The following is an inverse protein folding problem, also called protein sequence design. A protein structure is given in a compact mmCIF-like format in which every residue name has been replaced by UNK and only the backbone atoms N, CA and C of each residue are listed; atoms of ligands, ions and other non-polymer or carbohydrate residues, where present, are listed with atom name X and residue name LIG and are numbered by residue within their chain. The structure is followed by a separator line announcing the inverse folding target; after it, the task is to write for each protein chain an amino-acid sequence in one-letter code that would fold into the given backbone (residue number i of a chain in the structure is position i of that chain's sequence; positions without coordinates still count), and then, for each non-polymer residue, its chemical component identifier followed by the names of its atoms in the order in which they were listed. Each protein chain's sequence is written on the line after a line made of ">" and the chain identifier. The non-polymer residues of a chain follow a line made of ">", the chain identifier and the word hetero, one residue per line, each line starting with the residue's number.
data_IF_679082116475
#
_entry.id   IF_679082116475
#
_cell.length_a   1.000
_cell.length_b   1.000
_cell.length_c   1.000
_cell.angle_alpha   90.00
_cell.angle_beta   90.00
_cell.angle_gamma   90.00
#
_symmetry.space_group_name_H-M   'P 1'
#
loop_
_entity.id
_entity.type
_entity.pdbx_description
1 polymer ?
#
# COMPACT_ATOMS: atom_id res chain seq x y z
N UNK A 1 -53.86 1.29 -41.61
CA UNK A 1 -53.01 0.69 -41.26
C UNK A 1 -51.69 1.74 -41.00
N UNK A 2 -51.17 2.43 -39.40
CA UNK A 2 -49.92 3.54 -39.52
C UNK A 2 -48.46 2.50 -39.57
N UNK A 3 -47.72 2.74 -40.57
CA UNK A 3 -46.18 2.45 -40.97
C UNK A 3 -45.77 2.08 -39.35
N UNK A 4 -44.78 1.33 -39.17
CA UNK A 4 -44.01 1.14 -38.07
C UNK A 4 -43.06 2.77 -37.69
N UNK A 5 -42.72 3.74 -36.83
CA UNK A 5 -41.57 4.60 -37.11
C UNK A 5 -40.63 3.92 -36.50
N UNK A 6 -39.73 4.20 -37.87
CA UNK A 6 -38.23 3.32 -37.45
C UNK A 6 -37.61 4.36 -36.59
N UNK A 7 -37.68 3.87 -35.11
CA UNK A 7 -37.01 4.48 -33.82
C UNK A 7 -35.17 4.85 -34.58
N UNK A 8 -35.07 5.90 -34.26
CA UNK A 8 -33.78 6.59 -34.80
C UNK A 8 -32.81 5.41 -33.56
N UNK A 9 -31.94 4.82 -34.28
CA UNK A 9 -30.58 3.67 -32.94
C UNK A 9 -29.98 4.78 -32.86
N UNK A 10 -29.74 4.71 -31.39
CA UNK A 10 -28.72 5.40 -30.83
C UNK A 10 -26.90 5.56 -31.80
N UNK A 11 -26.34 6.30 -31.61
CA UNK A 11 -25.09 6.14 -31.92
C UNK A 11 -24.06 5.36 -31.91
N UNK A 12 -24.03 4.99 -30.76
CA UNK A 12 -23.77 3.49 -29.76
C UNK A 12 -24.20 2.09 -30.20
N UNK A 13 -25.47 2.06 -30.99
CA UNK A 13 -26.09 0.83 -31.17
C UNK A 13 -25.28 0.87 -32.73
N UNK A 14 -25.08 1.88 -33.61
CA UNK A 14 -24.72 1.83 -35.00
C UNK A 14 -23.48 1.17 -34.89
N UNK A 15 -22.05 1.59 -34.07
CA UNK A 15 -20.82 0.79 -33.37
C UNK A 15 -21.06 -0.90 -33.00
N UNK A 16 -21.86 -1.01 -31.99
CA UNK A 16 -21.98 -2.10 -31.35
C UNK A 16 -23.70 -3.15 -31.88
N UNK A 17 -23.59 -4.23 -31.73
CA UNK A 17 -24.76 -4.35 -31.47
C UNK A 17 -25.40 -4.80 -29.63
N UNK A 18 -27.08 -4.85 -29.49
CA UNK A 18 -27.54 -4.43 -28.53
C UNK A 18 -27.14 -5.69 -27.50
N UNK A 19 -27.01 -6.58 -28.42
CA UNK A 19 -26.13 -8.22 -27.57
C UNK A 19 -25.01 -8.11 -26.89
N UNK A 20 -24.06 -7.39 -27.62
CA UNK A 20 -22.92 -7.33 -27.49
C UNK A 20 -22.52 -6.19 -26.52
N UNK A 21 -23.23 -5.26 -26.60
CA UNK A 21 -23.47 -3.95 -25.44
C UNK A 21 -23.41 -4.76 -24.39
N UNK A 22 -24.79 -5.57 -24.04
CA UNK A 22 -25.22 -6.36 -22.79
C UNK A 22 -24.19 -7.40 -22.30
N UNK A 23 -23.19 -8.07 -23.07
CA UNK A 23 -22.37 -8.89 -22.91
C UNK A 23 -21.07 -8.11 -22.19
N UNK A 24 -21.12 -6.89 -22.92
CA UNK A 24 -19.59 -5.42 -22.58
C UNK A 24 -20.03 -5.82 -20.96
N UNK A 25 -21.40 -5.21 -21.15
CA UNK A 25 -21.57 -4.65 -19.45
C UNK A 25 -21.80 -6.08 -18.69
N UNK A 26 -21.93 -6.90 -19.05
CA UNK A 26 -22.07 -8.51 -17.94
C UNK A 26 -20.67 -8.44 -17.59
N UNK A 27 -19.46 -8.04 -18.43
CA UNK A 27 -17.77 -8.33 -18.36
C UNK A 27 -17.63 -7.51 -17.20
N UNK A 28 -18.06 -5.86 -17.36
CA UNK A 28 -17.66 -4.89 -16.95
C UNK A 28 -18.53 -4.88 -15.32
N UNK A 29 -19.46 -5.62 -14.92
CA UNK A 29 -20.30 -6.16 -13.51
C UNK A 29 -19.55 -6.78 -13.17
N UNK A 30 -18.84 -8.30 -13.90
CA UNK A 30 -18.50 -9.51 -13.34
C UNK A 30 -16.84 -8.47 -12.72
N UNK A 31 -16.20 -7.95 -13.40
CA UNK A 31 -14.95 -6.86 -13.13
C UNK A 31 -15.17 -6.12 -12.06
N UNK A 32 -15.88 -5.75 -11.87
CA UNK A 32 -16.35 -5.09 -10.66
C UNK A 32 -16.83 -5.42 -9.91
N UNK A 33 -17.77 -6.52 -9.65
CA UNK A 33 -17.85 -7.59 -8.86
C UNK A 33 -16.68 -8.23 -7.66
N UNK A 34 -15.78 -8.85 -8.88
CA UNK A 34 -14.59 -9.94 -8.24
C UNK A 34 -13.48 -8.25 -7.55
N UNK A 35 -13.68 -7.06 -7.75
CA UNK A 35 -13.36 -6.19 -6.80
C UNK A 35 -13.79 -5.61 -5.51
N UNK A 36 -14.94 -6.01 -5.76
CA UNK A 36 -15.99 -5.41 -4.54
C UNK A 36 -15.54 -6.28 -2.88
N UNK A 37 -15.75 -5.36 -1.96
CA UNK A 37 -15.30 -5.80 -0.56
C UNK A 37 -15.30 -6.54 -0.08
N UNK A 38 -16.63 -6.67 -0.05
CA UNK A 38 -17.77 -7.65 0.88
C UNK A 38 -17.05 -9.22 0.83
N UNK A 39 -17.05 -9.19 -0.10
CA UNK A 39 -16.55 -10.85 -0.64
C UNK A 39 -15.30 -11.14 0.06
N UNK A 40 -13.81 -10.11 -0.07
CA UNK A 40 -12.95 -10.19 0.70
C UNK A 40 -12.96 -10.64 2.29
N UNK A 41 -13.80 -10.13 3.05
CA UNK A 41 -14.43 -10.12 4.14
C UNK A 41 -14.91 -10.86 4.50
N UNK A 42 -15.69 -11.95 3.76
CA UNK A 42 -16.24 -13.16 3.80
C UNK A 42 -15.38 -14.56 4.09
N UNK A 43 -14.37 -14.46 3.64
CA UNK A 43 -13.73 -15.19 3.09
C UNK A 43 -14.22 -16.16 2.73
N UNK A 44 -14.87 -15.78 0.91
CA UNK A 44 -15.26 -16.27 0.01
C UNK A 44 -14.96 -16.14 -1.54
N UNK A 45 -14.83 -17.28 -2.29
CA UNK A 45 -14.11 -17.10 -3.62
C UNK A 45 -14.97 -16.19 -4.47
N UNK A 46 -15.12 -16.10 -5.43
CA UNK A 46 -15.44 -15.63 -7.57
C UNK A 46 -16.77 -16.40 -7.35
N UNK A 47 -17.29 -17.45 -6.89
CA UNK A 47 -18.14 -18.35 -6.70
C UNK A 47 -19.34 -18.61 -5.15
N UNK A 48 -18.92 -17.81 -4.41
CA UNK A 48 -19.14 -17.72 -2.73
C UNK A 48 -19.14 -18.70 -2.49
N UNK A 49 -18.27 -19.74 -2.93
CA UNK A 49 -17.84 -20.77 -1.69
C UNK A 49 -16.53 -20.57 -0.53
N UNK A 50 -16.81 -21.54 0.55
CA UNK A 50 -15.80 -21.24 1.70
C UNK A 50 -14.19 -21.17 0.61
N UNK A 51 -13.47 -20.72 1.00
CA UNK A 51 -12.13 -20.43 0.61
C UNK A 51 -11.30 -21.78 0.56
N UNK A 52 -11.09 -22.55 1.42
CA UNK A 52 -11.26 -24.11 1.53
C UNK A 52 -11.27 -24.79 0.40
N UNK A 53 -12.78 -24.44 0.01
CA UNK A 53 -13.59 -25.83 -0.80
C UNK A 53 -12.88 -25.07 -2.57
N UNK A 54 -12.57 -24.26 -2.65
CA UNK A 54 -11.76 -23.48 -3.97
C UNK A 54 -10.42 -24.05 -4.68
N UNK A 55 -10.00 -24.79 -4.22
CA UNK A 55 -8.66 -26.05 -3.97
C UNK A 55 -8.80 -26.93 -5.30
N UNK A 56 -9.90 -27.11 -5.36
CA UNK A 56 -10.45 -28.56 -6.48
C UNK A 56 -10.46 -27.81 -7.89
N UNK A 57 -11.30 -26.62 -8.31
CA UNK A 57 -11.56 -26.38 -9.95
C UNK A 57 -10.80 -25.72 -10.55
N UNK A 58 -9.42 -25.19 -10.49
CA UNK A 58 -8.59 -24.55 -11.08
C UNK A 58 -7.93 -24.67 -12.47
N UNK A 59 -9.22 -25.50 -13.57
CA UNK A 59 -9.13 -25.33 -14.76
C UNK A 59 -10.02 -24.63 -15.79
N UNK A 60 -11.34 -24.27 -14.82
CA UNK A 60 -11.85 -24.01 -15.86
C UNK A 60 -12.43 -22.38 -16.56
N UNK A 61 -11.41 -21.72 -15.00
CA UNK A 61 -11.72 -20.47 -15.30
C UNK A 61 -10.87 -19.55 -16.18
N UNK A 62 -9.33 -20.12 -16.23
CA UNK A 62 -8.81 -19.69 -17.05
C UNK A 62 -9.31 -19.77 -18.50
N UNK A 63 -9.84 -20.54 -19.05
CA UNK A 63 -10.15 -20.88 -20.30
C UNK A 63 -11.15 -20.15 -20.70
N UNK A 64 -12.16 -19.66 -19.25
CA UNK A 64 -13.11 -18.45 -19.57
C UNK A 64 -12.63 -17.35 -19.83
N UNK A 65 -11.87 -16.83 -19.17
CA UNK A 65 -10.90 -15.22 -19.27
C UNK A 65 -10.23 -15.63 -20.63
N UNK A 66 -9.72 -16.23 -20.96
CA UNK A 66 -9.09 -16.27 -22.45
C UNK A 66 -10.51 -16.07 -23.60
N UNK A 67 -11.63 -16.99 -23.52
CA UNK A 67 -12.44 -16.76 -24.39
C UNK A 67 -13.13 -14.95 -24.51
N UNK A 68 -12.98 -14.35 -22.99
CA UNK A 68 -13.52 -13.39 -23.27
C UNK A 68 -12.45 -12.26 -23.68
N UNK A 69 -11.28 -12.67 -23.37
CA UNK A 69 -10.43 -11.87 -23.84
C UNK A 69 -10.36 -11.64 -25.61
N UNK A 70 -10.16 -12.68 -25.91
CA UNK A 70 -10.75 -12.86 -27.25
C UNK A 70 -11.83 -11.98 -28.31
N UNK A 71 -12.65 -12.50 -27.27
CA UNK A 71 -13.69 -11.47 -28.05
C UNK A 71 -13.67 -9.71 -27.81
N UNK A 72 -13.15 -9.73 -26.83
CA UNK A 72 -12.64 -7.79 -26.49
C UNK A 72 -11.39 -7.75 -27.61
N UNK A 73 -10.57 -8.72 -27.53
CA UNK A 73 -9.60 -8.18 -29.19
C UNK A 73 -10.49 -7.67 -30.68
N UNK A 74 -11.34 -9.02 -30.85
CA UNK A 74 -12.00 -8.68 -31.84
C UNK A 74 -13.16 -7.21 -31.75
N UNK A 75 -13.50 -6.97 -30.87
CA UNK A 75 -14.13 -5.88 -30.38
C UNK A 75 -13.36 -4.81 -30.89
N UNK A 76 -11.93 -4.18 -30.21
CA UNK A 76 -11.14 -3.71 -30.25
C UNK A 76 -10.87 -3.14 -32.09
N UNK A 77 -10.41 -5.08 -32.48
CA UNK A 77 -10.13 -4.37 -34.23
C UNK A 77 -11.31 -3.89 -34.82
N UNK A 78 -12.60 -4.03 -34.59
CA UNK A 78 -13.51 -3.70 -34.93
C UNK A 78 -13.67 -1.88 -35.00
N UNK A 79 -13.68 -1.42 -33.61
CA UNK A 79 -13.50 0.19 -33.23
C UNK A 79 -12.23 0.40 -34.25
N UNK A 80 -11.48 -0.21 -33.86
CA UNK A 80 -10.55 0.51 -34.92
C UNK A 80 -11.01 0.48 -36.69
N UNK A 81 -11.12 -0.25 -36.94
CA UNK A 81 -12.05 -0.30 -38.48
C UNK A 81 -12.73 0.82 -38.98
N UNK A 82 -13.27 1.26 -37.77
CA UNK A 82 -14.53 1.88 -38.03
C UNK A 82 -13.96 3.82 -37.41
N UNK A 83 -12.70 3.63 -36.86
CA UNK A 83 -12.39 4.41 -36.36
C UNK A 83 -12.44 6.15 -37.26
N UNK A 84 -13.38 7.22 -36.39
CA UNK A 84 -13.48 8.49 -37.26
C UNK A 84 -11.75 9.06 -37.78
N UNK A 85 -12.00 10.06 -38.74
CA UNK A 85 -10.60 10.64 -39.23
C UNK A 85 -10.23 11.51 -38.43
N UNK A 86 -8.65 11.13 -38.39
CA UNK A 86 -7.84 11.80 -37.36
C UNK A 86 -8.07 13.06 -38.06
N UNK A 87 -8.11 14.39 -37.06
CA UNK A 87 -7.80 15.91 -37.73
C UNK A 87 -6.60 16.18 -38.02
N UNK A 88 -5.96 15.90 -39.38
CA UNK A 88 -4.83 16.13 -39.68
C UNK A 88 -4.61 17.68 -39.84
N UNK A 89 -4.51 18.88 -38.75
CA UNK A 89 -3.75 20.13 -39.16
C UNK A 89 -2.45 20.10 -40.25
N UNK A 90 -2.98 19.78 -41.50
CA UNK A 90 -2.19 20.07 -42.25
C UNK A 90 -2.59 21.11 -43.13
N UNK A 91 -2.49 22.50 -43.07
CA UNK A 91 -2.88 23.59 -43.97
C UNK A 91 -4.26 24.07 -43.72
N UNK A 92 -4.28 25.49 -43.42
CA UNK A 92 -5.54 25.66 -42.71
C UNK A 92 -6.42 26.40 -43.73
N UNK A 93 -6.90 25.55 -44.29
CA UNK A 93 -8.31 25.39 -44.94
C UNK A 93 -9.31 24.64 -43.61
N UNK A 94 -10.17 25.69 -43.60
CA UNK A 94 -11.73 25.73 -42.73
C UNK A 94 -12.01 24.53 -43.26
N UNK A 95 -12.27 23.81 -41.56
CA UNK A 95 -12.70 22.58 -41.81
C UNK A 95 -14.50 22.94 -42.09
N UNK A 96 -14.79 21.78 -42.99
CA UNK A 96 -16.47 21.46 -42.66
C UNK A 96 -16.82 21.39 -41.32
N UNK A 97 -18.16 22.26 -41.20
CA UNK A 97 -18.20 22.16 -39.70
C UNK A 97 -18.42 20.71 -39.70
N UNK A 98 -18.05 20.16 -38.36
CA UNK A 98 -18.73 18.97 -38.24
C UNK A 98 -19.71 18.94 -37.92
N UNK A 99 -20.46 17.98 -38.45
CA UNK A 99 -22.04 17.95 -37.77
C UNK A 99 -22.33 17.09 -36.42
N UNK A 100 -23.21 17.60 -35.76
CA UNK A 100 -23.80 17.01 -34.66
C UNK A 100 -23.48 15.59 -34.46
N UNK A 101 -24.17 15.06 -35.91
CA UNK A 101 -24.00 13.44 -35.91
C UNK A 101 -22.55 12.51 -35.81
N UNK A 102 -21.66 13.67 -36.46
CA UNK A 102 -20.55 13.42 -36.38
C UNK A 102 -19.35 13.70 -35.10
N UNK A 103 -19.90 14.44 -34.64
CA UNK A 103 -19.47 14.84 -33.06
C UNK A 103 -19.73 13.58 -32.25
N UNK A 104 -21.12 13.18 -32.27
CA UNK A 104 -21.65 12.34 -31.50
C UNK A 104 -21.27 10.81 -31.94
N UNK A 105 -20.84 10.33 -32.92
CA UNK A 105 -20.22 9.34 -33.07
C UNK A 105 -18.93 9.08 -32.50
N UNK A 106 -18.23 10.35 -32.82
CA UNK A 106 -16.69 9.98 -32.40
C UNK A 106 -16.39 10.35 -30.99
N UNK A 107 -17.45 10.59 -30.22
CA UNK A 107 -17.49 10.69 -28.55
C UNK A 107 -18.36 9.13 -28.13
N UNK A 108 -18.94 8.54 -29.11
CA UNK A 108 -19.37 7.06 -28.43
C UNK A 108 -18.42 5.82 -28.86
N UNK A 109 -17.92 6.22 -29.93
CA UNK A 109 -16.40 5.47 -30.68
C UNK A 109 -15.43 5.81 -29.34
N UNK A 110 -14.88 6.81 -28.88
CA UNK A 110 -14.35 6.80 -28.03
C UNK A 110 -14.37 6.34 -26.75
N UNK A 111 -15.42 6.64 -26.15
CA UNK A 111 -16.10 5.63 -25.02
C UNK A 111 -16.49 4.95 -25.14
N UNK A 112 -16.73 3.45 -26.26
CA UNK A 112 -16.66 2.25 -26.05
C UNK A 112 -15.41 1.98 -26.47
N UNK A 113 -14.83 2.22 -27.10
CA UNK A 113 -13.23 1.82 -27.32
C UNK A 113 -12.56 2.06 -25.94
N UNK A 114 -12.74 3.49 -24.82
CA UNK A 114 -12.38 2.95 -23.25
C UNK A 114 -12.31 1.68 -22.66
N UNK A 115 -13.66 1.62 -22.63
CA UNK A 115 -14.85 0.52 -22.15
C UNK A 115 -14.17 -0.96 -22.51
N UNK A 116 -13.74 -1.10 -23.81
CA UNK A 116 -13.86 -2.33 -24.06
C UNK A 116 -11.66 -2.26 -23.60
N UNK A 117 -11.28 -1.39 -24.27
CA UNK A 117 -9.68 -1.43 -23.40
C UNK A 117 -9.47 -1.30 -21.76
N UNK A 118 -10.33 -1.08 -21.14
CA UNK A 118 -10.14 -1.18 -19.42
C UNK A 118 -10.61 -2.81 -19.77
N UNK A 119 -11.66 -2.93 -19.94
CA UNK A 119 -11.91 -4.96 -19.66
C UNK A 119 -10.49 -5.67 -19.90
N UNK A 120 -10.02 -5.36 -21.53
CA UNK A 120 -8.74 -5.79 -22.19
C UNK A 120 -7.53 -5.56 -20.89
N UNK A 121 -7.39 -4.60 -20.48
CA UNK A 121 -6.24 -4.29 -19.30
C UNK A 121 -6.34 -4.91 -18.57
N UNK A 122 -7.95 -5.57 -18.14
CA UNK A 122 -8.11 -6.24 -16.59
C UNK A 122 -7.54 -7.22 -16.69
N UNK A 123 -8.30 -8.04 -17.89
CA UNK A 123 -7.51 -9.40 -18.07
C UNK A 123 -6.05 -9.58 -18.55
N UNK A 124 -5.60 -8.46 -18.58
CA UNK A 124 -4.11 -7.97 -18.70
C UNK A 124 -3.10 -7.81 -17.15
N UNK A 125 -3.93 -8.29 -16.01
CA UNK A 125 -3.21 -8.13 -15.01
C UNK A 125 -3.61 -6.37 -14.68
N UNK A 126 -3.18 -6.34 -12.96
CA UNK A 126 -2.84 -4.97 -12.29
C UNK A 126 -1.74 -4.04 -13.25
N UNK A 127 -0.74 -4.37 -13.36
CA UNK A 127 -0.20 -3.50 -14.01
C UNK A 127 -0.66 -3.15 -15.01
N UNK A 128 -1.88 -3.33 -16.13
CA UNK A 128 -2.14 -3.17 -17.40
C UNK A 128 -3.17 -2.06 -16.89
N UNK A 129 -3.84 -2.28 -16.34
CA UNK A 129 -5.43 -1.61 -15.84
C UNK A 129 -5.49 -0.21 -15.45
N UNK A 130 -4.14 0.65 -15.85
CA UNK A 130 -4.51 1.59 -15.33
C UNK A 130 -4.50 2.01 -13.87
N UNK A 131 -4.93 3.68 -13.35
CA UNK A 131 -5.21 3.69 -12.27
C UNK A 131 -6.24 3.75 -11.73
N UNK A 132 -6.64 3.45 -10.38
CA UNK A 132 -8.42 2.85 -9.37
C UNK A 132 -8.43 3.65 -8.42
N UNK A 133 -9.10 3.80 -8.02
CA UNK A 133 -9.75 4.32 -6.67
C UNK A 133 -10.61 2.95 -6.23
N UNK A 134 -10.52 2.71 -4.99
CA UNK A 134 -10.62 1.40 -4.25
C UNK A 134 -11.60 2.17 -2.86
N UNK A 135 -12.92 2.00 -2.28
CA UNK A 135 -13.92 1.76 -1.32
C UNK A 135 -13.06 0.57 -0.35
N UNK A 136 -12.22 1.30 0.71
CA UNK A 136 -11.88 -0.26 1.88
C UNK A 136 -12.67 0.07 2.97
N UNK A 137 -13.56 -0.92 3.52
CA UNK A 137 -14.34 -1.11 4.47
C UNK A 137 -13.99 -2.01 5.72
N UNK A 138 -13.35 -2.09 6.78
CA UNK A 138 -13.46 -2.95 8.00
C UNK A 138 -14.62 -2.85 8.85
N UNK A 139 -14.86 -3.72 9.78
CA UNK A 139 -15.73 -3.91 10.79
C UNK A 139 -15.22 -2.92 11.67
N UNK A 140 -16.35 -2.12 12.06
CA UNK A 140 -16.02 -0.81 12.83
C UNK A 140 -17.59 0.05 13.21
N UNK A 141 -18.16 0.10 14.62
CA UNK A 141 -19.46 0.65 14.77
C UNK A 141 -19.01 2.19 15.48
N UNK A 142 -19.51 2.90 14.55
CA UNK A 142 -20.08 3.07 13.30
C UNK A 142 -19.19 2.58 12.43
N UNK A 143 -19.98 2.44 11.21
CA UNK A 143 -19.27 2.00 10.06
C UNK A 143 -18.61 3.28 9.01
N UNK A 144 -17.19 3.10 8.78
CA UNK A 144 -16.24 3.54 8.35
C UNK A 144 -16.06 3.29 7.08
N UNK A 145 -15.19 4.28 5.75
CA UNK A 145 -14.89 3.79 4.52
C UNK A 145 -14.05 4.54 4.23
N UNK A 146 -12.30 3.93 3.93
CA UNK A 146 -11.44 4.84 3.22
C UNK A 146 -11.18 4.42 1.58
N UNK A 147 -11.26 6.11 0.70
CA UNK A 147 -11.02 5.78 -0.51
C UNK A 147 -9.59 5.35 -0.52
N UNK A 148 -8.87 4.58 -1.36
CA UNK A 148 -7.64 4.54 -1.60
C UNK A 148 -7.14 4.65 -3.19
N UNK A 149 -6.83 5.30 -3.92
CA UNK A 149 -6.47 5.92 -5.23
C UNK A 149 -5.14 5.17 -5.38
N UNK A 150 -4.89 4.03 -6.25
CA UNK A 150 -3.79 3.41 -6.98
C UNK A 150 -3.43 3.79 -8.18
N UNK A 151 -2.12 4.99 -8.42
CA UNK A 151 -2.20 5.60 -9.51
C UNK A 151 -1.73 4.01 -10.53
N UNK A 152 -1.62 4.54 -11.96
CA UNK A 152 -1.05 3.84 -12.95
C UNK A 152 0.12 3.18 -12.55
N UNK A 153 0.47 1.84 -13.22
CA UNK A 153 2.12 1.61 -13.19
C UNK A 153 2.45 2.18 -14.69
N UNK A 154 3.20 3.73 -14.08
CA UNK A 154 4.00 4.40 -14.98
C UNK A 154 5.44 4.17 -15.05
N UNK A 155 6.15 3.83 -16.34
CA UNK A 155 7.79 3.57 -15.79
C UNK A 155 8.33 2.85 -14.98
N UNK A 156 7.74 2.06 -14.41
CA UNK A 156 8.48 1.04 -13.17
C UNK A 156 7.88 1.97 -11.74
N UNK A 157 7.05 2.64 -11.65
CA UNK A 157 6.61 3.46 -10.32
C UNK A 157 6.27 2.25 -9.04
N UNK A 158 7.42 2.75 -8.28
CA UNK A 158 7.30 1.65 -6.68
C UNK A 158 5.83 2.12 -6.30
N UNK A 159 4.88 1.23 -5.44
CA UNK A 159 4.09 1.70 -4.52
C UNK A 159 2.90 2.19 -5.64
N UNK A 160 2.45 1.39 -6.92
CA UNK A 160 1.50 1.79 -7.83
C UNK A 160 0.08 0.71 -7.27
N UNK A 161 0.17 0.27 -6.20
CA UNK A 161 -0.70 -0.79 -6.17
C UNK A 161 -0.75 -0.86 -4.37
N UNK A 162 -2.04 -1.25 -3.69
CA UNK A 162 -2.03 -1.53 -2.16
C UNK A 162 -2.03 -2.86 -2.83
N UNK A 163 -1.19 -3.52 -1.62
CA UNK A 163 -0.80 -4.99 -1.17
C UNK A 163 -1.48 -5.71 -0.58
N UNK A 164 -2.26 -6.94 -0.62
CA UNK A 164 -2.90 -7.95 0.45
C UNK A 164 -2.21 -7.87 2.06
N UNK A 165 -0.90 -7.53 2.29
CA UNK A 165 -0.41 -7.59 3.26
C UNK A 165 -1.06 -6.20 4.36
N UNK A 166 -1.22 -4.99 3.65
CA UNK A 166 -1.68 -3.60 3.57
C UNK A 166 -3.36 -3.77 3.91
N UNK A 167 -3.65 -4.43 2.70
CA UNK A 167 -5.14 -4.82 3.59
C UNK A 167 -5.22 -5.59 4.77
N UNK A 168 -4.62 -6.45 5.20
CA UNK A 168 -5.17 -7.96 6.54
C UNK A 168 -4.35 -6.99 7.66
N UNK A 169 -3.15 -6.15 7.39
CA UNK A 169 -3.04 -5.48 8.78
C UNK A 169 -3.62 -3.92 8.88
N UNK A 170 -4.28 -3.40 8.35
CA UNK A 170 -5.31 -2.52 8.27
C UNK A 170 -6.72 -3.51 8.90
N UNK A 171 -7.02 -4.64 8.27
CA UNK A 171 -8.04 -5.00 8.84
C UNK A 171 -7.98 -5.68 10.62
N UNK A 172 -6.41 -6.14 10.93
CA UNK A 172 -6.13 -5.78 12.14
C UNK A 172 -6.16 -5.23 13.49
N UNK A 173 -6.03 -3.80 12.63
CA UNK A 173 -5.86 -1.94 13.53
C UNK A 173 -7.47 -2.49 13.63
N UNK A 174 -8.27 -2.28 12.53
CA UNK A 174 -9.77 -1.82 12.82
C UNK A 174 -10.64 -2.71 13.90
N UNK A 175 -9.78 -4.29 14.28
CA UNK A 175 -10.59 -4.79 14.66
C UNK A 175 -10.02 -5.08 16.13
N UNK A 176 -8.58 -4.00 16.36
CA UNK A 176 -8.22 -3.93 17.84
C UNK A 176 -7.47 -4.76 18.35
N UNK A 177 -6.65 -5.64 17.00
CA UNK A 177 -5.99 -6.91 17.58
C UNK A 177 -4.43 -6.01 17.71
N UNK A 178 -4.18 -4.80 17.31
CA UNK A 178 -2.94 -4.21 18.29
C UNK A 178 -2.96 -3.64 19.51
N UNK A 179 -2.73 -4.29 20.54
CA UNK A 179 -3.12 -3.77 21.87
C UNK A 179 -2.69 -1.75 21.94
N UNK A 180 -2.00 -1.25 21.61
CA UNK A 180 -1.88 -0.22 21.33
C UNK A 180 -2.17 1.16 21.01
N UNK A 181 -3.38 0.16 20.37
CA UNK A 181 -4.54 1.15 19.69
C UNK A 181 -6.26 0.03 20.43
N UNK A 182 -6.86 1.68 20.64
CA UNK A 182 -8.44 1.53 21.06
C UNK A 182 -9.03 1.26 19.37
N UNK A 183 -10.09 0.32 19.42
CA UNK A 183 -10.78 1.04 18.38
C UNK A 183 -11.70 1.62 18.43
N UNK A 184 -11.98 2.68 17.40
CA UNK A 184 -12.65 3.35 17.06
C UNK A 184 -14.47 3.12 17.30
N UNK A 185 -15.51 3.72 18.30
CA UNK A 185 -16.49 3.37 18.85
C UNK A 185 -17.16 4.36 18.95
N UNK A 186 -17.30 5.54 17.78
CA UNK A 186 -17.93 6.42 17.19
C UNK A 186 -18.64 7.30 18.34
N UNK A 187 -18.55 7.33 19.56
CA UNK A 187 -18.80 8.40 20.76
C UNK A 187 -17.95 9.07 20.82
N UNK A 188 -17.66 10.07 21.04
CA UNK A 188 -17.26 11.32 21.42
C UNK A 188 -17.23 11.98 22.54
N UNK A 189 -18.61 11.53 22.77
CA UNK A 189 -19.53 12.03 23.74
C UNK A 189 -19.63 11.33 25.29
N UNK A 190 -19.78 9.89 25.18
CA UNK A 190 -19.56 9.22 26.63
C UNK A 190 -18.73 9.55 27.28
N UNK A 191 -19.05 9.66 28.44
CA UNK A 191 -18.08 9.19 30.12
C UNK A 191 -17.74 7.81 29.83
N UNK A 192 -16.95 7.52 28.73
CA UNK A 192 -16.46 6.25 29.11
C UNK A 192 -15.38 6.78 29.66
N UNK A 193 -14.52 6.22 30.27
CA UNK A 193 -13.06 6.68 30.91
C UNK A 193 -12.26 6.60 30.12
N UNK A 194 -11.89 7.83 29.95
CA UNK A 194 -10.95 8.76 28.98
C UNK A 194 -9.76 7.43 28.67
N UNK A 195 -9.53 7.19 27.89
CA UNK A 195 -8.30 5.85 27.14
C UNK A 195 -7.03 6.55 28.41
N UNK A 196 -6.79 5.65 28.99
CA UNK A 196 -5.40 5.92 30.19
C UNK A 196 -4.21 6.19 29.65
N UNK A 197 -4.30 6.10 28.47
CA UNK A 197 -2.90 5.96 27.39
C UNK A 197 -3.16 7.07 26.78
N UNK A 198 -1.73 7.99 26.51
CA UNK A 198 -1.61 9.02 25.85
C UNK A 198 -2.44 8.06 24.55
N UNK A 199 -2.39 9.31 23.10
CA UNK A 199 -2.57 8.91 21.60
C UNK A 199 -1.15 8.52 21.33
N UNK A 200 -1.03 7.55 20.51
CA UNK A 200 0.26 7.13 20.31
C UNK A 200 0.86 7.68 19.27
N UNK A 201 2.02 8.07 18.93
CA UNK A 201 3.05 8.69 17.93
C UNK A 201 3.01 7.24 16.81
N UNK A 202 2.38 7.31 15.69
CA UNK A 202 2.75 6.15 15.07
C UNK A 202 3.45 6.76 13.68
N UNK A 203 4.48 5.60 13.57
CA UNK A 203 5.28 5.60 12.12
C UNK A 203 4.74 4.66 11.09
N UNK A 204 4.65 4.80 9.97
CA UNK A 204 4.17 3.57 8.94
C UNK A 204 5.97 3.53 7.98
N UNK A 205 6.13 2.67 7.67
CA UNK A 205 7.42 2.44 6.77
C UNK A 205 6.75 1.96 5.63
N UNK A 206 7.31 2.49 4.82
CA UNK A 206 7.09 2.08 3.22
C UNK A 206 5.47 1.88 3.29
N UNK A 207 4.72 3.26 3.11
CA UNK A 207 3.56 3.35 2.99
C UNK A 207 2.96 2.86 2.05
N UNK A 208 3.20 3.15 0.75
CA UNK A 208 2.87 2.65 -0.45
C UNK A 208 1.66 3.40 -0.82
N UNK A 209 0.63 3.15 -1.01
CA UNK A 209 -0.65 4.19 -0.85
C UNK A 209 -1.43 4.39 0.08
N UNK A 210 -0.87 3.89 1.24
CA UNK A 210 -1.06 4.82 2.94
C UNK A 210 -2.39 3.96 3.36
N UNK A 211 -2.82 2.74 2.98
CA UNK A 211 -3.89 2.75 3.40
C UNK A 211 -3.76 1.91 4.75
N UNK A 212 -2.49 1.69 5.38
CA UNK A 212 -2.44 0.82 6.94
C UNK A 212 -2.04 2.10 7.74
N UNK A 213 -1.72 3.23 7.45
CA UNK A 213 -1.40 4.17 8.26
C UNK A 213 -2.53 5.35 7.80
N UNK A 214 -3.58 5.48 7.07
CA UNK A 214 -5.03 6.04 7.01
C UNK A 214 -5.63 5.06 7.95
N UNK A 215 -5.76 4.00 7.81
CA UNK A 215 -6.77 2.93 8.90
C UNK A 215 -6.24 3.28 9.92
N UNK A 216 -5.06 3.16 10.53
CA UNK A 216 -5.07 3.46 11.89
C UNK A 216 -5.47 5.28 12.49
N UNK A 217 -5.24 6.23 11.59
CA UNK A 217 -5.26 7.29 11.73
C UNK A 217 -6.99 7.38 11.68
N UNK A 218 -7.99 6.59 10.80
CA UNK A 218 -9.33 6.29 10.82
C UNK A 218 -10.27 5.79 11.36
N UNK A 219 -9.53 4.43 11.65
CA UNK A 219 -10.18 3.29 12.65
C UNK A 219 -9.71 3.13 14.16
N UNK A 220 -8.88 3.79 14.60
CA UNK A 220 -8.40 3.62 16.30
C UNK A 220 -8.80 5.36 16.67
N UNK A 221 -8.56 4.72 17.99
CA UNK A 221 -9.33 6.05 18.88
C UNK A 221 -10.03 7.28 18.68
N UNK A 222 -10.94 7.43 18.88
CA UNK A 222 -11.86 8.35 19.11
C UNK A 222 -11.59 9.80 18.53
N UNK A 223 -10.36 10.43 19.12
CA UNK A 223 -9.53 11.46 18.52
C UNK A 223 -8.63 11.18 17.27
N UNK A 224 -8.03 10.33 17.15
CA UNK A 224 -7.44 9.96 16.08
C UNK A 224 -5.94 9.73 16.43
N UNK A 225 -4.38 9.00 16.71
CA UNK A 225 -3.47 9.19 16.77
C UNK A 225 -2.82 10.23 15.27
N UNK A 226 -2.08 10.55 16.02
CA UNK A 226 -1.10 11.51 14.55
C UNK A 226 -0.30 10.34 14.17
N UNK A 227 -0.56 10.07 12.84
CA UNK A 227 -0.07 9.11 11.79
C UNK A 227 1.16 9.87 11.47
N UNK A 228 2.12 9.26 11.18
CA UNK A 228 3.40 9.59 10.30
C UNK A 228 3.55 8.10 9.09
N UNK A 229 2.92 8.75 7.85
CA UNK A 229 3.44 7.79 6.27
C UNK A 229 4.54 8.30 6.21
N UNK A 230 5.14 6.89 5.88
CA UNK A 230 6.81 7.33 5.09
C UNK A 230 6.78 6.32 3.93
N UNK A 231 7.60 7.03 2.61
CA UNK A 231 8.40 6.28 1.80
C UNK A 231 9.40 7.22 1.23
N UNK A 232 10.48 6.01 0.71
CA UNK A 232 11.31 6.85 0.00
C UNK A 232 11.47 7.64 -1.53
N UNK A 233 10.01 6.98 -2.08
CA UNK A 233 9.75 7.70 -3.56
C UNK A 233 8.76 8.81 -3.34
N UNK A 234 9.44 9.74 -3.93
CA UNK A 234 8.96 10.99 -4.71
C UNK A 234 7.42 11.04 -5.15
N UNK A 235 7.06 9.87 -6.19
CA UNK A 235 5.88 9.47 -6.69
C UNK A 235 4.91 9.01 -5.28
N UNK A 236 5.48 8.27 -4.68
CA UNK A 236 4.23 7.88 -3.89
C UNK A 236 4.24 8.69 -2.71
N UNK A 237 4.85 10.29 -2.32
CA UNK A 237 4.40 11.04 -1.72
C UNK A 237 3.87 11.97 -1.83
N UNK A 238 3.60 11.95 -3.40
CA UNK A 238 2.49 12.78 -4.10
C UNK A 238 1.11 11.77 -4.12
N UNK A 239 1.33 10.15 -4.08
CA UNK A 239 0.40 9.61 -3.83
C UNK A 239 -0.36 9.38 -2.15
N UNK A 240 0.33 9.89 -1.71
CA UNK A 240 0.00 9.56 -0.65
C UNK A 240 -0.75 11.04 0.31
N UNK A 241 0.02 11.88 -0.25
CA UNK A 241 -0.76 13.17 -0.18
C UNK A 241 -1.87 13.16 -0.99
N UNK A 242 -2.46 13.08 -2.34
CA UNK A 242 -3.83 12.67 -2.70
C UNK A 242 -4.63 12.12 -1.69
N UNK A 243 -4.33 10.61 -1.22
CA UNK A 243 -5.41 9.59 -0.74
C UNK A 243 -5.55 10.30 0.62
N UNK A 244 -4.51 10.76 1.63
CA UNK A 244 -4.67 11.94 2.89
C UNK A 244 -5.68 12.79 2.21
N UNK A 245 -5.98 13.69 1.33
CA UNK A 245 -7.00 14.34 1.27
C UNK A 245 -8.41 13.63 0.66
N UNK A 246 -8.16 12.56 -0.45
CA UNK A 246 -9.31 11.89 -0.73
C UNK A 246 -10.31 11.42 0.51
N UNK A 247 -9.56 11.53 1.71
CA UNK A 247 -10.16 10.80 3.17
C UNK A 247 -10.20 11.79 4.42
N UNK A 248 -10.01 13.16 3.80
CA UNK A 248 -10.09 14.52 4.83
C UNK A 248 -8.98 14.18 6.13
N UNK A 249 -7.64 13.48 5.83
CA UNK A 249 -7.06 13.10 7.10
C UNK A 249 -5.64 13.89 7.07
N UNK A 250 -5.30 14.73 6.78
CA UNK A 250 -4.70 15.95 6.40
C UNK A 250 -3.77 16.27 8.16
N UNK A 251 -5.19 16.73 8.73
CA UNK A 251 -5.30 17.05 10.08
C UNK A 251 -4.48 16.17 11.14
N UNK A 252 -4.77 14.68 10.92
CA UNK A 252 -3.83 13.74 11.42
C UNK A 252 -3.32 12.95 11.07
N UNK A 253 -2.39 13.26 9.58
CA UNK A 253 -1.66 12.14 8.75
C UNK A 253 -0.52 13.33 8.68
N UNK A 254 0.66 13.43 8.87
CA UNK A 254 1.83 14.09 8.53
C UNK A 254 2.49 12.76 7.84
N UNK A 255 3.27 13.29 6.46
CA UNK A 255 3.90 12.91 5.00
C UNK A 255 5.06 13.15 5.19
N UNK A 256 6.00 11.84 4.72
CA UNK A 256 7.62 12.88 4.97
C UNK A 256 7.94 11.50 3.87
N UNK A 257 9.32 11.84 3.58
CA UNK A 257 10.36 11.37 2.80
C UNK A 257 11.05 10.92 3.87
N UNK A 258 11.19 9.42 4.04
CA UNK A 258 12.70 8.68 4.60
C UNK A 258 12.87 7.48 3.39
N UNK A 259 14.38 7.52 3.87
CA UNK A 259 15.44 7.09 3.42
C UNK A 259 15.96 6.17 4.28
N UNK A 260 15.95 4.65 4.35
CA UNK A 260 15.85 3.98 5.43
C UNK A 260 17.72 4.03 5.16
N UNK A 261 18.48 4.43 3.99
CA UNK A 261 19.63 4.04 3.60
C UNK A 261 20.63 5.14 4.63
N UNK A 262 20.34 6.63 4.47
CA UNK A 262 20.39 7.79 5.52
C UNK A 262 20.56 7.29 7.11
N UNK A 263 19.68 6.54 7.60
CA UNK A 263 19.53 6.09 9.14
C UNK A 263 20.78 5.25 9.24
N UNK A 264 20.93 4.15 8.60
CA UNK A 264 22.29 3.54 8.65
C UNK A 264 23.11 4.15 8.63
N UNK A 265 23.08 4.91 7.60
CA UNK A 265 24.61 5.77 6.79
C UNK A 265 24.82 6.31 8.15
N UNK A 266 24.54 7.34 8.84
CA UNK A 266 24.12 8.71 10.38
C UNK A 266 24.59 7.37 11.34
N UNK A 267 24.36 5.90 11.55
CA UNK A 267 24.16 5.19 12.68
C UNK A 267 25.94 5.04 12.46
N UNK A 268 26.40 4.76 11.44
CA UNK A 268 27.55 3.97 10.86
C UNK A 268 28.00 5.46 11.87
N UNK A 269 28.44 6.57 11.12
CA UNK A 269 29.14 7.85 11.36
C UNK A 269 29.04 8.35 12.73
N UNK A 270 28.11 7.67 13.59
CA UNK A 270 27.93 8.15 14.73
C UNK A 270 28.91 7.12 15.11
N UNK A 271 28.80 5.70 14.79
CA UNK A 271 29.60 4.79 15.51
C UNK A 271 31.30 4.99 15.44
N UNK A 272 31.53 5.32 14.27
CA UNK A 272 33.40 5.82 13.97
C UNK A 272 33.59 7.13 14.47
N UNK A 273 32.41 7.91 14.73
CA UNK A 273 33.21 9.28 15.91
C UNK A 273 32.87 9.10 17.07
N UNK A 274 32.27 7.61 17.30
CA UNK A 274 32.41 7.15 18.85
C UNK A 274 34.13 6.74 18.90
N UNK A 275 34.40 5.69 18.29
CA UNK A 275 35.51 4.75 18.23
C UNK A 275 36.51 5.63 17.94
N UNK A 276 36.86 6.66 17.43
CA UNK A 276 37.58 7.67 17.11
C UNK A 276 38.10 8.57 18.77
N UNK A 277 36.89 8.88 19.10
CA UNK A 277 37.13 9.63 20.36
C UNK A 277 37.30 8.34 21.24
N UNK A 278 37.15 7.77 21.64
CA UNK A 278 37.79 6.50 22.05
C UNK A 278 39.37 6.35 22.22
N UNK A 279 39.35 6.06 21.28
CA UNK A 279 40.91 5.88 20.97
C UNK A 279 42.10 7.26 20.87
N UNK A 280 41.36 8.21 21.00
CA UNK A 280 42.53 9.68 21.58
C UNK A 280 42.98 9.04 23.47
N UNK A 281 42.60 8.06 23.97
CA UNK A 281 43.07 7.69 24.75
C UNK A 281 43.70 6.36 25.28
N UNK A 282 43.99 5.57 23.95
CA UNK A 282 44.46 4.42 23.59
C UNK A 282 45.16 3.84 22.72
N UNK A 283 46.10 4.33 22.15
CA UNK A 283 46.84 4.03 21.21
C UNK A 283 47.60 2.83 21.78
N UNK A 284 47.27 1.52 21.49
CA UNK A 284 48.28 0.32 21.18
C UNK A 284 47.07 -0.99 20.79
N UNK A 285 47.33 -1.58 19.31
CA UNK A 285 47.43 -2.90 19.09
C UNK A 285 45.95 -3.89 19.57
N UNK A 286 45.72 -3.83 17.90
CA UNK A 286 45.16 -5.23 17.16
C UNK A 286 44.02 -5.03 16.36
N UNK A 287 44.35 -4.53 15.15
CA UNK A 287 43.36 -4.61 13.86
C UNK A 287 43.12 -5.65 13.03
N UNK A 288 42.18 -6.51 13.78
CA UNK A 288 41.73 -7.93 13.15
C UNK A 288 40.23 -7.32 12.42
N UNK A 289 40.63 -6.96 11.26
CA UNK A 289 39.12 -6.97 10.55
C UNK A 289 38.49 -7.95 9.96
N UNK A 290 37.39 -8.26 10.98
CA UNK A 290 36.23 -9.19 10.11
C UNK A 290 35.90 -8.79 8.89
N UNK A 291 35.62 -9.91 8.23
CA UNK A 291 35.22 -9.62 6.82
C UNK A 291 33.69 -9.54 6.93
N UNK A 292 33.27 -8.01 6.85
CA UNK A 292 31.95 -7.44 6.46
C UNK A 292 32.12 -8.07 5.13
N UNK A 293 30.69 -8.47 4.70
CA UNK A 293 29.69 -9.30 3.84
C UNK A 293 29.11 -7.93 3.26
N UNK A 294 29.80 -6.68 2.09
CA UNK A 294 29.47 -5.65 1.12
C UNK A 294 28.13 -6.40 0.88
N UNK A 295 27.00 -5.08 1.25
CA UNK A 295 25.71 -5.51 0.67
C UNK A 295 25.71 -4.49 -0.62
N UNK A 296 25.27 -4.95 -1.71
CA UNK A 296 25.24 -4.31 -2.57
C UNK A 296 24.62 -3.02 -2.87
N UNK A 297 24.12 -2.55 -1.66
CA UNK A 297 23.63 -1.27 -1.65
C UNK A 297 24.79 0.24 -0.78
N UNK A 298 26.10 -0.52 -0.24
CA UNK A 298 26.94 0.75 -0.46
C UNK A 298 27.36 1.55 -1.67
N UNK A 299 26.99 0.84 -2.71
CA UNK A 299 27.32 1.61 -4.07
C UNK A 299 26.23 2.67 -4.57
N UNK A 300 24.90 2.67 -4.46
CA UNK A 300 23.83 3.63 -4.86
C UNK A 300 23.76 4.91 -4.45
N UNK A 301 24.61 6.01 -4.20
CA UNK A 301 24.39 7.18 -3.64
C UNK A 301 23.27 7.68 -4.74
N UNK A 302 22.21 8.80 -4.80
CA UNK A 302 21.54 8.95 -5.24
C UNK A 302 22.11 10.29 -6.22
N UNK A 303 22.21 10.18 -7.67
CA UNK A 303 22.52 11.33 -8.45
C UNK A 303 21.97 12.57 -7.79
N UNK A 304 23.31 13.73 -7.21
CA UNK A 304 22.79 14.56 -6.77
C UNK A 304 21.46 15.69 -7.65
N UNK A 305 20.48 15.76 -6.54
CA UNK A 305 19.33 16.57 -7.27
C UNK A 305 19.98 18.26 -6.37
N UNK A 306 20.07 19.15 -7.46
CA UNK A 306 21.05 19.76 -7.07
C UNK A 306 19.59 20.66 -6.27
N UNK A 307 20.31 21.78 -5.17
CA UNK A 307 19.36 22.73 -4.30
C UNK A 307 19.78 23.06 -3.01
N UNK A 308 20.09 22.40 -1.84
CA UNK A 308 20.40 22.64 -0.92
C UNK A 308 21.58 23.18 -0.55
N UNK A 309 21.61 24.42 0.51
CA UNK A 309 22.79 25.00 0.80
C UNK A 309 23.82 24.32 1.49
N UNK A 310 25.60 23.98 0.95
CA UNK A 310 26.11 23.25 1.80
C UNK A 310 26.93 24.44 3.25
N UNK A 311 26.18 24.11 3.83
CA UNK A 311 26.14 24.81 5.41
C UNK A 311 26.02 23.85 6.74
N UNK A 312 25.07 23.23 6.83
CA UNK A 312 24.56 22.14 8.27
C UNK A 312 25.60 20.79 7.78
N UNK A 313 26.42 21.19 9.12
CA UNK A 313 26.97 19.58 9.48
C UNK A 313 25.59 18.79 9.82
N UNK A 314 25.54 17.06 8.89
CA UNK A 314 24.96 16.33 8.96
C UNK A 314 24.27 16.65 10.34
N UNK A 315 23.30 16.54 10.68
CA UNK A 315 22.70 16.68 11.95
C UNK A 315 22.85 15.13 12.35
N UNK A 316 24.08 14.55 13.40
CA UNK A 316 24.17 12.79 13.34
C UNK A 316 23.72 12.72 14.83
N UNK A 317 22.80 13.49 15.35
CA UNK A 317 22.61 13.44 16.99
C UNK A 317 21.74 12.62 17.03
N UNK A 318 21.68 11.44 17.70
CA UNK A 318 20.45 10.12 18.17
C UNK A 318 18.74 11.03 18.19
N UNK A 319 18.00 10.27 17.63
CA UNK A 319 16.89 10.90 18.15
C UNK A 319 16.30 10.89 19.81
N UNK A 320 16.37 12.28 20.40
CA UNK A 320 15.66 12.16 21.32
C UNK A 320 14.19 11.31 21.68
N UNK A 321 13.98 10.59 22.90
CA UNK A 321 13.32 9.88 23.07
C UNK A 321 12.01 10.56 22.94
N UNK A 322 11.85 11.76 22.93
CA UNK A 322 10.16 12.35 22.88
C UNK A 322 10.16 12.64 21.50
N UNK A 323 11.05 12.72 20.53
CA UNK A 323 10.52 12.43 19.27
C UNK A 323 10.44 10.81 18.56
N UNK A 324 10.39 9.99 19.66
CA UNK A 324 10.38 8.56 18.78
C UNK A 324 8.91 8.14 18.80
N UNK A 325 9.05 6.52 17.98
CA UNK A 325 7.43 6.67 18.09
C UNK A 325 6.84 5.17 19.10
N UNK A 326 6.03 5.70 19.09
CA UNK A 326 4.84 4.52 20.44
C UNK A 326 4.68 3.45 19.37
N UNK A 327 4.56 3.30 18.55
CA UNK A 327 4.28 2.30 17.46
C UNK A 327 5.29 2.56 16.41
N UNK A 328 5.38 1.64 15.63
CA UNK A 328 5.86 1.54 14.28
C UNK A 328 4.99 0.65 13.63
N UNK A 329 4.38 0.74 12.17
CA UNK A 329 4.08 0.06 11.46
C UNK A 329 4.38 -0.61 10.22
N UNK A 330 4.32 -1.85 9.46
CA UNK A 330 4.94 -1.73 8.15
C UNK A 330 4.04 -2.99 7.26
N UNK A 331 3.30 -3.08 6.30
CA UNK A 331 3.22 -4.00 5.21
C UNK A 331 4.55 -4.04 4.07
N UNK A 332 4.82 -5.41 3.92
CA UNK A 332 5.93 -6.06 2.97
C UNK A 332 7.15 -5.00 3.10
N UNK A 333 7.51 -4.70 3.79
CA UNK A 333 8.54 -3.47 3.93
C UNK A 333 10.31 -4.51 3.86
N UNK A 334 10.10 -5.71 3.60
CA UNK A 334 11.28 -6.64 3.60
C UNK A 334 11.34 -7.19 2.68
N UNK A 335 12.05 -7.11 1.31
CA UNK A 335 11.89 -7.48 0.32
C UNK A 335 13.37 -8.59 -0.05
N UNK A 336 14.19 -8.44 0.33
CA UNK A 336 15.69 -8.19 0.67
C UNK A 336 16.23 -8.62 1.81
N UNK A 337 17.31 -9.02 1.44
CA UNK A 337 18.52 -9.26 2.78
C UNK A 337 18.90 -7.90 3.27
N UNK A 338 19.43 -6.90 2.09
CA UNK A 338 19.47 -5.79 2.16
C UNK A 338 18.08 -4.77 3.20
N UNK A 339 17.13 -4.75 2.74
CA UNK A 339 15.96 -4.46 3.20
C UNK A 339 15.52 -4.83 4.71
N UNK A 340 16.44 -6.06 5.38
CA UNK A 340 15.96 -6.92 6.56
C UNK A 340 17.12 -5.82 7.75
N UNK A 341 18.15 -5.75 6.91
CA UNK A 341 19.15 -4.77 8.05
C UNK A 341 18.62 -3.43 7.81
N UNK A 342 17.78 -2.58 7.15
CA UNK A 342 17.55 -1.39 6.81
C UNK A 342 16.61 -0.73 7.76
N UNK A 343 15.30 -2.04 8.02
CA UNK A 343 14.24 -2.24 8.23
C UNK A 343 14.14 -1.72 9.77
N UNK A 344 15.05 -3.28 10.41
CA UNK A 344 15.43 -3.23 12.10
C UNK A 344 16.14 -2.09 12.36
N UNK A 345 17.66 -1.20 11.88
CA UNK A 345 18.07 -0.37 11.95
C UNK A 345 17.18 1.00 11.85
N UNK A 346 16.42 1.09 11.43
CA UNK A 346 14.94 2.27 11.09
C UNK A 346 14.48 2.10 12.43
N UNK A 347 13.84 0.93 12.60
CA UNK A 347 12.99 0.64 13.88
C UNK A 347 13.44 0.65 14.98
N UNK A 348 14.78 0.67 15.59
CA UNK A 348 15.77 0.72 16.29
C UNK A 348 16.05 1.94 16.72
N UNK A 349 16.38 2.94 15.87
CA UNK A 349 16.34 4.59 15.46
C UNK A 349 14.75 5.36 16.15
N UNK A 350 13.87 4.66 15.62
CA UNK A 350 12.67 4.99 15.90
C UNK A 350 11.59 4.77 16.58
N UNK A 351 11.98 3.41 17.18
CA UNK A 351 10.99 3.01 18.53
C UNK A 351 11.58 3.53 19.69
N UNK A 352 10.61 3.91 20.44
CA UNK A 352 10.89 4.58 21.98
C UNK A 352 11.51 3.57 22.77
N UNK A 353 12.50 3.37 23.58
CA UNK A 353 13.33 3.00 24.20
C UNK A 353 12.73 2.78 25.79
N UNK A 354 11.78 3.49 26.22
CA UNK A 354 11.01 3.84 27.40
C UNK A 354 9.67 3.23 26.85
N UNK A 355 8.84 2.93 28.11
CA UNK A 355 7.57 2.40 28.14
C UNK A 355 6.67 3.70 27.80
N UNK A 356 5.81 3.28 27.07
CA UNK A 356 4.87 4.69 26.89
C UNK A 356 4.15 5.47 27.69
N UNK A 357 3.91 4.69 29.04
CA UNK A 357 3.02 5.08 30.22
C UNK A 357 4.13 4.14 31.59
N UNK A 358 4.40 4.76 32.39
CA UNK A 358 4.56 4.41 33.62
C UNK A 358 3.59 3.92 34.70
N UNK A 359 2.07 4.23 34.08
CA UNK A 359 0.80 3.55 35.23
C UNK A 359 0.82 2.34 34.62
N UNK A 360 0.90 1.60 35.91
CA UNK A 360 0.94 0.08 36.12
C UNK A 360 -1.15 -0.32 35.93
N UNK A 361 -1.53 0.31 36.36
CA UNK A 361 -3.04 -0.69 35.98
C UNK A 361 -3.53 -0.37 34.59
N UNK A 362 -2.46 -0.21 33.57
CA UNK A 362 -2.45 -0.25 31.81
C UNK A 362 -1.49 -1.68 32.07
N UNK A 363 -2.01 -2.54 31.45
CA UNK A 363 -1.45 -3.75 30.86
C UNK A 363 -0.11 -3.45 30.25
N UNK A 364 0.75 -4.28 30.51
CA UNK A 364 2.02 -3.92 29.81
C UNK A 364 1.94 -4.14 28.29
N UNK A 365 1.75 -5.05 27.62
CA UNK A 365 0.80 -4.85 25.93
C UNK A 365 1.06 -3.45 25.66
N UNK A 366 -0.02 -2.94 26.23
CA UNK A 366 -0.44 -1.58 25.85
C UNK A 366 0.39 -0.22 26.50
N UNK A 367 1.49 -0.78 27.19
CA UNK A 367 2.42 0.88 27.79
C UNK A 367 3.90 0.04 26.82
N UNK A 368 3.93 -0.89 26.14
CA UNK A 368 5.06 -0.93 25.71
C UNK A 368 5.30 -0.93 23.86
N UNK A 369 6.25 0.15 23.50
CA UNK A 369 6.27 0.46 22.44
C UNK A 369 6.55 -1.26 21.48
N UNK A 370 6.36 -0.92 20.32
CA UNK A 370 5.85 -2.44 19.35
C UNK A 370 6.19 -2.00 17.95
N UNK A 371 7.03 -2.58 17.12
CA UNK A 371 6.74 -2.95 15.93
C UNK A 371 6.01 -4.01 15.32
N UNK A 372 5.00 -3.63 14.90
CA UNK A 372 3.87 -4.98 13.86
C UNK A 372 4.38 -4.62 12.60
N UNK A 373 4.71 -5.91 11.90
CA UNK A 373 5.05 -6.16 10.43
C UNK A 373 4.04 -6.97 10.10
N UNK A 374 3.41 -7.26 8.38
CA UNK A 374 2.79 -7.62 7.70
C UNK A 374 3.74 -8.37 6.57
N UNK A 375 4.04 -9.41 6.38
CA UNK A 375 4.57 -9.87 5.27
C UNK A 375 3.85 -11.41 4.33
N UNK A 376 4.00 -11.04 3.40
CA UNK A 376 3.54 -13.22 2.49
C UNK A 376 4.86 -13.61 2.52
N UNK A 377 4.33 -14.44 2.84
CA UNK A 377 5.15 -16.16 3.06
C UNK A 377 5.85 -16.29 1.75
N UNK A 378 6.34 -16.15 0.93
CA UNK A 378 6.48 -16.79 -0.50
C UNK A 378 8.05 -17.67 -0.03
N UNK A 379 7.87 -18.96 -0.75
CA UNK A 379 8.95 -19.88 -0.97
C UNK A 379 10.58 -19.03 -1.47
N UNK A 380 10.30 -17.88 -1.55
CA UNK A 380 12.27 -17.69 -1.81
C UNK A 380 12.18 -16.38 -0.82
N UNK A 381 11.44 -16.27 0.28
CA UNK A 381 11.69 -15.37 1.22
C UNK A 381 12.15 -15.68 2.81
N UNK A 382 11.81 -16.69 2.77
CA UNK A 382 12.63 -17.76 4.09
C UNK A 382 13.67 -17.42 4.51
N UNK A 383 14.64 -17.60 3.84
CA UNK A 383 16.03 -17.17 4.16
C UNK A 383 15.98 -15.38 4.27
N UNK A 384 15.21 -14.40 3.43
CA UNK A 384 15.34 -12.85 4.41
C UNK A 384 14.73 -12.82 5.14
N UNK A 385 13.37 -13.21 5.47
CA UNK A 385 12.94 -13.60 7.01
C UNK A 385 13.52 -13.79 8.20
N UNK A 386 14.56 -14.83 8.19
CA UNK A 386 15.62 -15.40 8.89
C UNK A 386 16.42 -14.67 9.23
N UNK A 387 17.03 -13.42 7.91
CA UNK A 387 17.93 -12.39 7.99
C UNK A 387 17.37 -11.23 8.93
N UNK A 388 16.22 -11.35 8.64
CA UNK A 388 15.63 -10.14 9.43
C UNK A 388 15.38 -10.51 11.01
N UNK A 389 14.92 -11.63 11.00
CA UNK A 389 14.73 -12.20 12.80
C UNK A 389 16.10 -12.31 13.39
N UNK A 390 16.98 -12.26 12.71
CA UNK A 390 18.73 -12.01 13.27
C UNK A 390 18.68 -10.21 13.30
N UNK A 391 18.97 -9.70 12.53
CA UNK A 391 18.97 -7.96 12.87
C UNK A 391 18.04 -8.03 13.76
N UNK A 392 16.56 -7.67 13.99
CA UNK A 392 15.76 -7.27 14.84
C UNK A 392 16.24 -8.05 16.04
N UNK A 393 17.01 -8.93 16.21
CA UNK A 393 17.79 -9.87 17.57
C UNK A 393 18.62 -8.79 18.01
N UNK A 394 19.77 -8.97 16.93
CA UNK A 394 20.88 -7.67 17.25
C UNK A 394 19.98 -6.47 18.07
N UNK A 395 19.54 -6.09 17.50
CA UNK A 395 18.56 -4.46 17.73
C UNK A 395 18.12 -4.41 19.12
N UNK A 396 18.09 -5.88 19.56
CA UNK A 396 17.22 -5.92 20.95
C UNK A 396 15.93 -6.56 21.12
N UNK A 397 15.14 -6.57 19.82
CA UNK A 397 13.85 -6.41 19.60
C UNK A 397 13.76 -7.98 19.43
N UNK A 398 12.53 -8.44 19.96
CA UNK A 398 11.91 -9.81 19.80
C UNK A 398 10.66 -9.73 19.55
N UNK A 399 10.38 -10.45 18.24
CA UNK A 399 9.32 -11.16 18.31
C UNK A 399 8.25 -12.25 19.46
N UNK A 400 7.28 -11.36 20.20
CA UNK A 400 6.27 -11.54 21.11
C UNK A 400 4.64 -12.18 20.79
N UNK A 401 4.55 -11.59 19.51
CA UNK A 401 3.12 -11.98 18.90
C UNK A 401 3.33 -12.13 17.58
N UNK A 402 2.86 -13.50 17.43
CA UNK A 402 2.40 -13.85 15.85
C UNK A 402 1.09 -14.55 15.59
N UNK A 403 0.77 -14.52 14.26
CA UNK A 403 -0.55 -14.80 13.33
C UNK A 403 -0.45 -15.15 11.98
N UNK A 404 -0.87 -15.64 11.68
CA UNK A 404 -0.96 -16.43 10.16
C UNK A 404 -2.08 -16.57 9.37
N UNK A 405 -2.60 -15.73 8.41
CA UNK A 405 -3.68 -15.62 7.68
C UNK A 405 -3.66 -15.98 5.93
N UNK A 406 -4.73 -16.61 5.43
CA UNK A 406 -4.88 -16.82 4.43
C UNK A 406 -5.23 -15.60 3.31
N UNK A 407 -4.91 -15.08 2.58
CA UNK A 407 -5.15 -13.72 1.77
C UNK A 407 -5.04 -13.84 0.18
N UNK A 408 -6.11 -12.85 -0.43
CA UNK A 408 -6.29 -12.83 -1.79
C UNK A 408 -5.33 -11.36 -2.13
N UNK A 409 -4.17 -11.81 -3.20
CA UNK A 409 -3.56 -10.53 -3.54
C UNK A 409 -4.28 -10.15 -4.91
N UNK A 410 -5.21 -9.10 -5.32
CA UNK A 410 -6.08 -8.88 -6.15
C UNK A 410 -6.80 -10.10 -7.07
N UNK A 411 -7.73 -10.78 -6.20
CA UNK A 411 -8.34 -11.94 -6.08
C UNK A 411 -8.45 -13.16 -6.84
N UNK A 412 -6.80 -13.12 -7.24
CA UNK A 412 -6.36 -14.31 -7.82
C UNK A 412 -5.50 -15.43 -7.38
N UNK A 413 -4.01 -14.35 -6.67
CA UNK A 413 -3.04 -15.49 -6.08
C UNK A 413 -3.22 -15.18 -4.65
N UNK A 414 -3.49 -16.51 -4.44
CA UNK A 414 -3.54 -16.65 -2.47
C UNK A 414 -2.22 -16.72 -2.24
N UNK A 415 -1.97 -16.21 -0.99
CA UNK A 415 -0.66 -16.20 -0.05
C UNK A 415 -1.05 -16.19 1.42
N UNK A 416 -0.17 -16.96 2.00
CA UNK A 416 -0.45 -17.64 3.25
C UNK A 416 0.57 -15.82 4.72
N UNK A 417 -0.08 -14.80 4.67
CA UNK A 417 0.57 -13.63 5.26
C UNK A 417 0.84 -14.42 6.63
N UNK A 418 1.99 -13.91 7.35
CA UNK A 418 2.40 -13.64 8.74
C UNK A 418 2.57 -12.58 9.44
N UNK A 419 1.53 -12.23 10.59
CA UNK A 419 1.22 -10.66 11.41
C UNK A 419 2.63 -11.40 12.26
N UNK A 420 3.74 -10.37 12.45
CA UNK A 420 4.32 -10.28 13.54
C UNK A 420 4.31 -8.95 14.42
N UNK A 421 4.26 -9.10 15.82
CA UNK A 421 5.20 -8.16 16.97
C UNK A 421 6.02 -8.08 17.56
N UNK A 422 6.85 -7.04 17.27
CA UNK A 422 8.56 -7.07 17.60
C UNK A 422 8.33 -6.22 19.05
N UNK A 423 9.03 -6.17 20.12
CA UNK A 423 8.93 -5.48 21.04
C UNK A 423 10.78 -5.24 21.94
N UNK A 424 10.69 -4.69 22.69
CA UNK A 424 12.64 -4.36 23.01
C UNK A 424 12.24 -5.72 24.35
N UNK A 425 13.40 -6.09 24.46
CA UNK A 425 13.80 -7.66 24.82
C UNK A 425 13.42 -7.23 26.42
N UNK A 426 13.79 -5.89 26.98
CA UNK A 426 14.14 -5.07 28.16
C UNK A 426 12.35 -5.31 28.90
N UNK A 427 11.71 -4.75 28.08
CA UNK A 427 10.07 -4.58 28.41
C UNK A 427 9.34 -5.80 28.76
N UNK A 428 9.99 -7.23 28.76
CA UNK A 428 9.40 -8.24 28.66
C UNK A 428 9.21 -8.97 29.91
N UNK A 429 10.52 -8.17 30.69
CA UNK A 429 10.76 -8.63 32.21
C UNK A 429 10.25 -7.58 32.89
N UNK A 430 9.90 -6.67 32.90
CA UNK A 430 8.84 -5.74 33.42
C UNK A 430 7.86 -5.79 33.94
#
# INVERSE_FOLDING_TARGET
>A
MPSPATGTMTATSKLLPPASLAKLKAIEDRIAYKYSQDRIDQGLDQDGNDIESYRHSHQNDDDEDQVLMNWLFKILVKLEETAPPEEENEDGVDLTEETVEEKEYRQDHERLTERVSACVAHFCGRAASGAMTRTWTFRSIPPQSLKIHDPSFTGGDVGFKTFGSAYLLSKHIAQGDIPQLEPWTGDSSSNTPASTLPLPKILELGSGTGLVGFTAALYSNPKGPKVILSDYHPNVISTLHHNSKLNNLDSKCDIRLLDWRDILRKRKLRWNAWQNKGDEKEQEQDTKTTPYRSTEYDNVAPSSASGAAPDSEPDCQELAESDRMDLIIGAEVVYDHGHAELVAHVVDEYLKKELISANTEISLERRRPAFHIMFPLRKTHADVIADFDFWMDKMGLIDCRQAKEWGREDGETTFLYHWREYVRKEHLST
#
